data_IF_253380065037
#
_entry.id   IF_253380065037
#
_cell.length_a   1.000
_cell.length_b   1.000
_cell.length_c   1.000
_cell.angle_alpha   90.00
_cell.angle_beta   90.00
_cell.angle_gamma   90.00
#
_symmetry.space_group_name_H-M   'P 1'
#
loop_
_entity.id
_entity.type
_entity.pdbx_description
1 polymer ?
#
# COMPACT_ATOMS: atom_id res chain seq x y z
N UNK A 1 47.03 26.20 10.94
CA UNK A 1 47.06 25.36 12.46
C UNK A 1 47.10 23.99 11.74
N UNK A 2 47.09 22.83 11.99
CA UNK A 2 47.28 21.58 11.87
C UNK A 2 46.12 20.71 11.59
N UNK A 3 45.84 20.34 10.81
CA UNK A 3 44.35 19.39 10.56
C UNK A 3 45.05 17.93 10.78
N UNK A 4 44.12 17.11 11.89
CA UNK A 4 44.67 15.64 11.99
C UNK A 4 43.38 14.92 11.48
N UNK A 5 43.98 13.77 10.40
CA UNK A 5 43.30 12.92 10.25
C UNK A 5 43.57 11.97 11.24
N UNK A 6 41.98 10.94 11.39
CA UNK A 6 42.14 9.59 12.43
C UNK A 6 41.74 8.43 10.90
N UNK A 7 42.94 7.88 10.85
CA UNK A 7 42.58 6.28 10.09
C UNK A 7 41.57 5.74 11.08
N UNK A 8 40.35 4.91 10.66
CA UNK A 8 39.84 3.71 11.24
C UNK A 8 40.24 2.50 10.60
N UNK A 9 40.63 1.46 10.78
CA UNK A 9 41.14 0.42 10.62
C UNK A 9 39.78 -0.60 10.49
N UNK A 10 39.38 -1.27 8.94
CA UNK A 10 38.37 -2.16 8.84
C UNK A 10 38.89 -2.95 9.33
N UNK A 11 38.41 -4.36 10.08
CA UNK A 11 38.60 -5.86 10.54
C UNK A 11 37.55 -6.52 9.78
N UNK A 12 37.79 -7.19 8.82
CA UNK A 12 37.81 -8.06 8.00
C UNK A 12 37.51 -9.76 8.76
N UNK A 13 36.39 -9.94 9.12
CA UNK A 13 36.14 -11.52 9.42
C UNK A 13 35.66 -12.65 8.65
N UNK A 14 36.24 -13.30 8.05
CA UNK A 14 36.02 -14.36 7.46
C UNK A 14 35.90 -15.66 8.28
N UNK A 15 34.40 -16.01 7.55
CA UNK A 15 33.84 -17.17 8.30
C UNK A 15 33.97 -18.58 7.46
N UNK A 16 34.31 -19.68 7.40
CA UNK A 16 34.91 -20.36 7.06
C UNK A 16 34.31 -21.37 6.97
N UNK A 17 32.96 -22.13 6.35
CA UNK A 17 32.24 -23.03 6.42
C UNK A 17 32.72 -24.17 5.66
N UNK A 18 32.78 -25.46 6.54
CA UNK A 18 33.39 -27.01 6.53
C UNK A 18 31.92 -27.67 6.26
N UNK A 19 32.33 -28.11 5.02
CA UNK A 19 31.30 -29.06 5.02
C UNK A 19 31.76 -30.58 5.17
N UNK A 20 31.08 -31.12 5.87
CA UNK A 20 31.34 -32.42 6.03
C UNK A 20 30.38 -33.22 5.14
N UNK A 21 30.59 -34.13 4.38
CA UNK A 21 29.26 -35.21 3.71
C UNK A 21 29.99 -36.70 4.31
N UNK A 22 28.81 -37.45 5.00
CA UNK A 22 28.80 -38.78 5.37
C UNK A 22 27.92 -39.53 4.76
N UNK A 23 28.01 -40.41 3.86
CA UNK A 23 28.30 -41.64 3.02
C UNK A 23 27.42 -42.75 4.13
N UNK A 24 26.83 -43.69 4.19
CA UNK A 24 26.28 -44.78 4.51
C UNK A 24 24.76 -45.14 4.57
N UNK A 25 25.00 -46.46 3.87
CA UNK A 25 23.24 -47.04 3.35
C UNK A 25 22.85 -47.75 4.65
N UNK A 26 21.76 -48.30 4.44
CA UNK A 26 21.14 -49.71 4.92
C UNK A 26 19.39 -49.58 5.40
N UNK A 27 18.85 -50.45 4.57
CA UNK A 27 17.62 -50.74 4.22
C UNK A 27 16.66 -51.62 5.43
N UNK A 28 15.73 -51.32 5.45
CA UNK A 28 14.54 -51.71 6.63
C UNK A 28 13.23 -51.43 6.31
N UNK A 29 12.50 -52.59 5.92
CA UNK A 29 11.01 -52.46 5.49
C UNK A 29 10.21 -52.30 6.94
N UNK A 30 8.87 -51.54 7.50
CA UNK A 30 7.81 -52.12 7.92
C UNK A 30 7.05 -51.35 7.73
N UNK A 31 5.97 -51.53 7.27
CA UNK A 31 4.46 -51.45 7.21
C UNK A 31 3.98 -50.29 8.33
N UNK A 32 3.02 -49.55 8.06
CA UNK A 32 1.20 -49.37 8.19
C UNK A 32 1.47 -48.18 9.45
N UNK A 33 0.79 -47.02 9.52
CA UNK A 33 -0.69 -46.71 9.59
C UNK A 33 -1.34 -44.95 9.65
N UNK A 34 -2.49 -45.38 9.17
CA UNK A 34 -2.91 -43.81 8.97
C UNK A 34 -3.16 -43.07 10.03
N UNK A 35 -2.98 -41.52 9.66
CA UNK A 35 -3.57 -40.90 10.37
C UNK A 35 -3.65 -39.23 9.78
N UNK A 36 -4.42 -38.65 8.50
CA UNK A 36 -4.53 -37.49 8.44
C UNK A 36 -4.31 -36.25 9.02
N UNK A 37 -3.84 -35.43 8.52
CA UNK A 37 -4.10 -34.26 8.93
C UNK A 37 -3.52 -33.04 7.82
N UNK A 38 -5.05 -32.61 6.93
CA UNK A 38 -4.51 -31.43 6.06
C UNK A 38 -4.13 -30.03 6.74
N UNK A 39 -2.90 -29.95 6.34
CA UNK A 39 -2.29 -29.18 6.67
C UNK A 39 -2.41 -28.34 5.22
N UNK A 40 -3.52 -27.34 4.59
CA UNK A 40 -3.64 -26.55 3.69
C UNK A 40 -1.90 -25.47 3.39
N UNK A 41 -1.14 -26.44 2.65
CA UNK A 41 -0.05 -25.65 2.58
C UNK A 41 -1.20 -24.71 0.92
N UNK A 42 -0.55 -22.86 1.47
CA UNK A 42 -0.73 -22.43 0.54
C UNK A 42 0.44 -22.23 -0.21
N UNK A 43 0.09 -23.04 -1.60
CA UNK A 43 1.44 -22.88 -2.84
C UNK A 43 1.31 -21.60 -2.97
N UNK A 44 2.55 -20.86 -2.97
CA UNK A 44 2.66 -19.48 -3.74
C UNK A 44 3.49 -19.91 -5.21
N UNK A 45 2.33 -20.55 -6.14
CA UNK A 45 2.60 -20.57 -7.43
C UNK A 45 3.39 -19.49 -7.77
N UNK A 46 5.03 -19.43 -7.83
CA UNK A 46 6.03 -19.05 -8.49
C UNK A 46 5.70 -18.76 -9.97
N UNK A 47 5.36 -17.72 -10.51
CA UNK A 47 4.93 -17.38 -11.70
C UNK A 47 5.89 -18.09 -12.78
N UNK A 48 6.11 -19.25 -13.92
CA UNK A 48 6.99 -19.39 -14.62
C UNK A 48 7.58 -18.62 -15.23
N UNK A 49 8.97 -18.35 -15.25
CA UNK A 49 9.68 -17.29 -16.10
C UNK A 49 9.52 -17.32 -17.91
N UNK A 50 9.30 -16.14 -18.23
CA UNK A 50 8.73 -16.08 -19.72
C UNK A 50 9.86 -16.65 -20.01
N UNK A 51 9.02 -17.23 -21.23
CA UNK A 51 10.23 -18.10 -22.67
C UNK A 51 10.46 -17.00 -23.31
N UNK A 52 11.68 -16.32 -23.72
CA UNK A 52 12.57 -15.91 -24.52
C UNK A 52 12.08 -14.53 -25.06
N UNK A 53 12.40 -13.35 -25.30
CA UNK A 53 11.85 -12.11 -25.81
C UNK A 53 10.46 -10.86 -25.64
N UNK A 54 10.01 -11.89 -24.51
CA UNK A 54 9.01 -10.68 -23.48
C UNK A 54 9.59 -9.37 -23.25
N UNK A 55 8.62 -8.35 -23.53
CA UNK A 55 8.93 -7.12 -23.25
C UNK A 55 9.14 -6.82 -21.42
N UNK A 56 10.26 -6.50 -20.52
CA UNK A 56 9.87 -6.54 -19.29
C UNK A 56 9.48 -5.06 -19.30
N UNK A 57 8.19 -4.92 -18.31
CA UNK A 57 7.13 -3.92 -17.88
C UNK A 57 7.26 -3.75 -16.08
N UNK A 58 7.31 -2.41 -15.81
CA UNK A 58 7.10 -2.02 -14.26
C UNK A 58 6.00 -1.75 -14.45
N UNK A 59 4.98 -2.16 -12.96
CA UNK A 59 3.69 -1.73 -12.84
C UNK A 59 4.04 -0.77 -11.36
N UNK A 60 3.85 0.23 -11.30
CA UNK A 60 3.62 0.56 -9.81
C UNK A 60 2.44 0.75 -9.50
N UNK A 61 2.37 0.15 -7.81
CA UNK A 61 1.78 0.08 -7.20
C UNK A 61 1.48 1.11 -5.31
N UNK A 62 1.44 0.35 -5.13
CA UNK A 62 0.80 1.23 -3.56
C UNK A 62 1.76 -0.03 -2.47
N UNK A 63 1.81 0.26 -1.17
CA UNK A 63 2.16 -0.50 0.24
C UNK A 63 1.61 -1.74 -0.20
N UNK A 64 2.33 -2.98 0.43
CA UNK A 64 2.33 -4.48 0.36
C UNK A 64 1.22 -4.98 0.84
N UNK A 65 0.79 -3.92 1.91
CA UNK A 65 -0.80 -4.64 2.50
C UNK A 65 -1.79 -3.53 2.13
N UNK A 66 -1.83 -2.92 1.02
CA UNK A 66 -2.96 -2.01 0.24
C UNK A 66 -3.50 -3.38 -0.73
N UNK A 67 -4.75 -2.84 -1.18
CA UNK A 67 -5.44 -3.64 -2.74
C UNK A 67 -4.68 -2.95 -3.27
N UNK A 68 -3.81 -2.42 -3.77
CA UNK A 68 -3.06 -1.90 -5.49
C UNK A 68 -1.86 -3.03 -5.79
N UNK A 69 -1.39 -3.29 -4.16
CA UNK A 69 0.00 -4.57 -4.23
C UNK A 69 -0.75 -6.02 -4.39
N UNK A 70 -1.71 -5.80 -4.22
CA UNK A 70 -2.57 -7.39 -4.09
C UNK A 70 -3.19 -7.62 -5.41
N UNK A 71 -4.29 -6.34 -6.20
CA UNK A 71 -4.49 -6.55 -7.29
C UNK A 71 -3.61 -6.44 -8.58
N UNK A 72 -2.58 -5.54 -8.23
CA UNK A 72 -1.46 -5.66 -9.62
C UNK A 72 -0.64 -7.36 -9.67
N UNK A 73 -0.44 -7.19 -8.15
CA UNK A 73 -0.02 -9.00 -8.21
C UNK A 73 -0.97 -9.80 -9.08
N UNK A 74 -2.11 -10.18 -9.15
CA UNK A 74 -2.96 -11.12 -9.67
C UNK A 74 -2.99 -10.79 -10.76
N UNK A 75 -3.60 -9.09 -11.62
CA UNK A 75 -3.14 -8.53 -12.90
C UNK A 75 -1.80 -9.51 -13.50
N UNK A 76 -0.68 -9.15 -12.81
CA UNK A 76 0.92 -9.51 -13.37
C UNK A 76 1.12 -10.88 -13.37
N UNK A 77 0.62 -11.67 -12.59
CA UNK A 77 0.20 -13.09 -12.46
C UNK A 77 -0.65 -13.68 -13.86
N UNK A 78 -1.58 -13.08 -14.08
CA UNK A 78 -2.45 -13.32 -14.80
C UNK A 78 -1.93 -13.43 -16.23
N UNK A 79 -1.19 -11.95 -16.74
CA UNK A 79 -1.02 -11.29 -17.96
C UNK A 79 0.68 -12.02 -18.70
N UNK A 80 1.66 -12.71 -16.98
CA UNK A 80 2.45 -13.24 -17.88
C UNK A 80 2.15 -15.00 -17.72
N UNK A 81 1.12 -15.40 -17.20
CA UNK A 81 0.77 -16.90 -17.47
C UNK A 81 0.23 -16.96 -19.20
N UNK A 82 0.19 -15.76 -19.53
CA UNK A 82 -0.40 -15.87 -20.69
C UNK A 82 0.34 -15.84 -22.15
N UNK A 83 1.81 -15.63 -21.80
CA UNK A 83 2.85 -15.84 -22.79
C UNK A 83 2.36 -14.71 -23.69
N UNK A 84 2.18 -13.79 -23.50
CA UNK A 84 1.40 -12.58 -24.83
C UNK A 84 2.61 -12.05 -25.15
N UNK A 85 3.95 -11.78 -24.88
CA UNK A 85 5.22 -11.23 -25.08
C UNK A 85 5.05 -9.86 -24.17
N UNK A 86 4.63 -9.77 -23.13
CA UNK A 86 4.92 -8.99 -21.69
C UNK A 86 5.57 -10.00 -20.78
N UNK A 87 5.94 -9.48 -19.87
CA UNK A 87 6.60 -9.81 -18.66
C UNK A 87 6.27 -8.56 -17.59
N UNK A 88 5.34 -8.62 -16.41
CA UNK A 88 5.28 -7.24 -15.70
C UNK A 88 5.97 -7.85 -14.17
N UNK A 89 6.34 -6.70 -13.74
CA UNK A 89 7.11 -6.59 -12.71
C UNK A 89 6.39 -5.54 -11.95
N UNK A 90 5.62 -6.23 -10.33
CA UNK A 90 5.24 -5.19 -9.68
C UNK A 90 5.85 -4.80 -8.82
N UNK A 91 5.72 -3.15 -8.64
CA UNK A 91 6.58 -2.55 -7.91
C UNK A 91 5.69 -1.92 -6.46
N UNK A 92 6.43 -1.96 -5.05
CA UNK A 92 5.62 -1.09 -3.96
C UNK A 92 6.15 0.62 -4.20
N UNK A 93 4.98 1.58 -3.95
CA UNK A 93 5.60 2.24 -4.15
C UNK A 93 4.53 3.55 -3.03
N UNK A 94 4.71 4.79 -3.05
CA UNK A 94 3.73 5.72 -2.09
C UNK A 94 2.47 5.75 -2.84
N UNK A 95 2.35 5.24 -3.99
CA UNK A 95 0.72 5.34 -4.00
C UNK A 95 0.56 6.55 -4.91
N UNK A 96 -0.45 7.13 -5.32
CA UNK A 96 -1.32 7.47 -6.49
C UNK A 96 0.01 8.50 -7.16
N UNK A 97 0.25 9.92 -6.12
CA UNK A 97 1.13 10.31 -7.16
C UNK A 97 2.19 10.20 -7.31
N UNK A 98 3.08 9.04 -6.55
CA UNK A 98 4.34 8.68 -6.83
C UNK A 98 3.99 8.05 -8.25
N UNK A 99 3.20 7.17 -8.33
CA UNK A 99 3.01 6.39 -9.33
C UNK A 99 2.76 7.15 -10.91
N UNK A 100 2.21 8.40 -10.52
CA UNK A 100 1.84 9.24 -11.64
C UNK A 100 3.20 9.84 -12.32
N UNK A 101 4.19 10.21 -11.49
CA UNK A 101 5.17 10.26 -11.98
C UNK A 101 6.30 9.50 -12.48
N UNK A 102 5.98 8.70 -11.88
CA UNK A 102 7.38 7.11 -12.53
C UNK A 102 6.44 6.77 -13.88
N UNK A 103 5.29 6.88 -14.09
CA UNK A 103 4.78 6.97 -15.59
C UNK A 103 5.22 7.95 -16.82
N UNK A 104 4.68 8.90 -16.16
CA UNK A 104 5.45 9.91 -16.70
C UNK A 104 6.80 10.54 -17.24
N UNK A 105 7.41 9.91 -16.50
CA UNK A 105 8.83 9.92 -16.32
C UNK A 105 9.49 8.97 -17.38
N UNK A 106 8.96 7.73 -17.15
CA UNK A 106 9.07 6.72 -18.27
C UNK A 106 9.72 5.61 -17.55
N UNK A 107 10.28 5.93 -15.95
CA UNK A 107 10.61 5.06 -15.14
C UNK A 107 9.40 3.27 -14.59
N UNK A 108 8.33 3.75 -14.62
CA UNK A 108 7.25 2.45 -14.90
C UNK A 108 6.40 3.14 -15.75
N UNK A 109 6.14 1.75 -16.54
CA UNK A 109 4.71 1.54 -17.59
C UNK A 109 3.61 1.30 -17.84
N UNK A 110 3.07 0.91 -16.53
CA UNK A 110 2.16 0.94 -16.21
C UNK A 110 2.02 1.24 -14.54
N UNK A 111 0.70 1.42 -14.09
CA UNK A 111 0.52 1.94 -12.69
C UNK A 111 -0.70 1.92 -12.34
N UNK A 112 -1.30 1.60 -10.61
CA UNK A 112 -2.46 2.03 -10.18
C UNK A 112 -2.35 3.11 -9.44
N UNK A 113 -3.67 4.34 -9.96
CA UNK A 113 -3.89 5.21 -9.41
C UNK A 113 -5.47 5.97 -8.95
N UNK A 114 -5.67 6.49 -8.19
CA UNK A 114 -7.04 7.03 -7.77
C UNK A 114 -7.25 7.97 -8.85
N UNK A 115 -8.50 8.23 -9.38
CA UNK A 115 -9.03 8.63 -10.54
C UNK A 115 -8.79 10.45 -10.19
N UNK A 116 -9.12 10.61 -8.84
CA UNK A 116 -9.11 12.20 -8.50
C UNK A 116 -7.65 12.56 -8.51
N UNK A 117 -7.00 11.51 -8.35
CA UNK A 117 -5.02 12.19 -8.29
C UNK A 117 -4.78 12.36 -9.58
N UNK A 118 -5.59 11.41 -10.45
CA UNK A 118 -4.73 11.27 -12.26
C UNK A 118 -5.42 12.90 -12.88
N UNK A 119 -6.71 13.05 -12.51
CA UNK A 119 -7.39 14.12 -12.77
C UNK A 119 -6.72 15.63 -12.23
N UNK A 120 -6.28 15.77 -10.92
CA UNK A 120 -5.03 16.88 -10.13
C UNK A 120 -4.08 16.38 -11.36
N UNK A 121 -3.11 15.79 -11.39
CA UNK A 121 -2.03 15.50 -12.34
C UNK A 121 -2.01 16.02 -13.46
N UNK A 122 -3.38 15.57 -14.27
CA UNK A 122 -3.30 15.82 -15.47
C UNK A 122 -3.78 17.96 -15.83
N UNK A 123 -4.47 18.14 -15.18
CA UNK A 123 -4.62 19.71 -15.10
C UNK A 123 -4.03 20.66 -14.16
N UNK A 124 -2.61 19.67 -13.38
CA UNK A 124 -1.99 20.99 -12.86
C UNK A 124 -2.79 21.25 -11.61
N UNK A 125 -3.69 20.95 -10.70
CA UNK A 125 -4.07 21.25 -9.61
C UNK A 125 -4.12 20.70 -8.13
N UNK A 126 -4.51 21.27 -7.45
CA UNK A 126 -4.32 20.25 -5.94
C UNK A 126 -3.14 20.06 -5.78
N UNK A 127 -2.80 18.84 -5.59
CA UNK A 127 -1.32 18.11 -4.98
C UNK A 127 -0.18 18.53 -6.28
N UNK A 128 -0.79 18.97 -7.74
CA UNK A 128 -0.13 19.28 -8.26
C UNK A 128 0.64 20.43 -8.92
N UNK A 129 -0.32 21.73 -7.95
CA UNK A 129 -0.48 23.16 -8.28
C UNK A 129 0.93 23.37 -8.20
N UNK A 130 1.86 23.02 -7.06
CA UNK A 130 3.10 24.02 -7.88
C UNK A 130 4.20 23.51 -8.19
N UNK A 131 4.23 21.67 -8.94
CA UNK A 131 4.98 20.76 -9.67
C UNK A 131 4.62 21.33 -11.24
N UNK A 132 3.38 21.68 -11.41
CA UNK A 132 2.60 21.68 -12.58
C UNK A 132 1.84 20.74 -13.11
N UNK A 133 1.39 20.36 -14.19
CA UNK A 133 0.64 19.36 -15.11
C UNK A 133 1.59 18.16 -15.14
N UNK A 134 1.38 17.14 -14.65
CA UNK A 134 2.24 15.75 -15.45
C UNK A 134 0.89 14.82 -16.46
N UNK A 135 1.36 14.82 -18.09
CA UNK A 135 0.45 14.62 -18.62
C UNK A 135 0.52 13.40 -19.59
N UNK A 136 1.71 13.09 -19.74
CA UNK A 136 2.46 11.64 -20.33
C UNK A 136 2.06 10.29 -20.12
N UNK A 137 0.37 10.57 -19.67
CA UNK A 137 0.26 8.89 -18.91
C UNK A 137 -1.27 9.09 -19.48
N UNK A 138 -1.98 7.87 -19.75
CA UNK A 138 -2.74 7.59 -20.51
C UNK A 138 -4.07 6.51 -19.70
N UNK A 139 -5.49 6.49 -19.38
CA UNK A 139 -5.85 5.38 -18.72
C UNK A 139 -5.93 4.57 -19.40
N UNK A 140 -5.94 3.16 -18.80
CA UNK A 140 -6.08 1.99 -19.38
C UNK A 140 -7.55 1.35 -18.81
N UNK A 141 -7.78 1.14 -18.11
CA UNK A 141 -8.90 1.01 -17.07
C UNK A 141 -9.57 1.41 -16.07
N UNK A 142 -10.86 1.54 -15.75
CA UNK A 142 -11.29 1.36 -14.47
C UNK A 142 -11.02 0.24 -13.24
N UNK A 143 -10.70 -0.09 -12.44
CA UNK A 143 -10.16 -1.13 -11.38
C UNK A 143 -11.68 -1.53 -10.97
N UNK A 144 -11.94 -0.83 -10.11
CA UNK A 144 -12.89 -0.95 -8.85
C UNK A 144 -12.94 0.57 -7.89
N UNK A 145 -13.83 0.25 -6.98
CA UNK A 145 -14.33 1.46 -6.29
C UNK A 145 -13.46 1.41 -4.82
N UNK A 146 -13.08 2.44 -5.10
CA UNK A 146 -11.70 2.73 -3.25
C UNK A 146 -12.50 3.41 -2.23
N UNK A 147 -12.66 2.69 -1.57
CA UNK A 147 -13.62 3.39 -0.19
C UNK A 147 -12.68 4.43 0.83
N UNK A 148 -12.96 5.18 1.13
CA UNK A 148 -12.23 5.67 2.13
C UNK A 148 -12.70 5.29 3.47
N UNK A 149 -11.74 4.76 4.11
CA UNK A 149 -11.86 4.00 5.38
C UNK A 149 -11.53 4.75 6.74
N UNK A 150 -12.05 5.42 7.67
CA UNK A 150 -11.44 5.89 8.78
C UNK A 150 -11.59 5.19 10.05
N UNK A 151 -10.20 4.44 10.78
CA UNK A 151 -10.32 3.81 11.68
C UNK A 151 -9.46 4.41 12.99
N UNK A 152 -10.25 3.99 14.41
CA UNK A 152 -9.57 4.44 15.30
C UNK A 152 -9.88 3.21 16.41
N UNK A 153 -9.40 3.39 17.59
CA UNK A 153 -10.09 3.15 18.69
C UNK A 153 -10.24 3.98 20.01
N UNK A 154 -10.87 2.71 20.90
CA UNK A 154 -11.41 3.51 22.17
C UNK A 154 -12.65 4.41 22.21
N UNK A 155 -12.33 5.47 22.80
CA UNK A 155 -13.94 6.62 22.94
C UNK A 155 -14.06 7.46 21.41
N UNK A 156 -12.72 7.23 20.15
CA UNK A 156 -13.36 8.10 19.19
C UNK A 156 -14.28 6.91 18.53
N UNK A 157 -15.37 8.16 18.39
CA UNK A 157 -16.63 7.24 17.35
C UNK A 157 -16.82 8.28 16.61
N UNK A 158 -16.28 9.14 16.04
CA UNK A 158 -16.53 10.16 15.00
C UNK A 158 -15.74 10.91 14.60
N UNK A 159 -15.25 11.71 13.23
CA UNK A 159 -14.77 12.50 12.37
C UNK A 159 -14.07 13.46 13.49
N UNK A 160 -15.03 14.14 13.78
CA UNK A 160 -15.23 15.10 15.03
C UNK A 160 -14.40 14.95 16.32
N UNK A 161 -14.15 13.80 16.57
CA UNK A 161 -13.34 13.69 17.62
C UNK A 161 -11.69 13.80 17.22
N UNK A 162 -11.51 13.15 16.03
CA UNK A 162 -10.11 13.35 15.82
C UNK A 162 -9.33 14.65 16.07
N UNK A 163 -9.90 16.32 16.55
CA UNK A 163 -9.06 17.30 16.36
C UNK A 163 -8.28 17.13 17.73
N UNK A 164 -7.11 17.28 17.99
CA UNK A 164 -5.87 16.94 18.90
C UNK A 164 -5.52 15.55 18.83
N UNK A 165 -6.09 15.14 18.12
CA UNK A 165 -4.98 13.20 18.41
C UNK A 165 -4.45 13.63 16.83
N UNK A 166 -3.51 12.21 17.34
CA UNK A 166 -2.45 11.43 16.83
C UNK A 166 -2.98 10.76 15.48
N UNK A 167 -3.17 11.11 14.28
CA UNK A 167 -3.71 10.59 13.01
C UNK A 167 -2.95 10.17 11.99
N UNK A 168 -2.81 9.24 11.51
CA UNK A 168 -1.97 8.36 10.29
C UNK A 168 -3.06 9.32 9.06
N UNK A 169 -2.76 9.82 8.26
CA UNK A 169 -3.59 10.27 6.87
C UNK A 169 -3.00 9.72 5.62
N UNK A 170 -1.93 8.59 5.50
CA UNK A 170 -1.45 8.10 5.01
C UNK A 170 0.18 8.27 4.54
N UNK A 171 0.37 7.47 3.41
CA UNK A 171 2.06 8.16 3.17
C UNK A 171 1.95 9.98 2.62
N UNK A 172 3.41 10.56 3.01
CA UNK A 172 3.32 11.98 2.28
C UNK A 172 3.08 11.85 0.75
N UNK A 173 2.01 12.52 -0.14
CA UNK A 173 1.88 12.63 -1.09
C UNK A 173 0.63 11.54 -1.68
N UNK A 174 0.70 10.94 -0.81
CA UNK A 174 -0.41 9.68 -1.36
C UNK A 174 -1.58 10.36 -1.96
N UNK A 175 -2.76 9.58 -2.65
CA UNK A 175 -3.79 10.13 -2.49
C UNK A 175 -4.72 9.83 -1.24
N UNK A 176 -4.59 8.85 -0.43
CA UNK A 176 -4.95 8.95 0.86
C UNK A 176 -4.72 10.27 1.84
N UNK A 177 -3.51 10.94 1.87
CA UNK A 177 -3.29 11.97 2.47
C UNK A 177 -4.39 13.58 2.18
N UNK A 178 -4.92 13.41 0.82
CA UNK A 178 -5.64 14.30 -0.17
C UNK A 178 -7.06 13.67 0.74
N UNK A 179 -7.41 12.66 0.16
CA UNK A 179 -8.52 12.01 0.95
C UNK A 179 -9.15 12.43 2.89
N UNK A 180 -8.04 12.26 3.17
CA UNK A 180 -7.82 12.49 4.66
C UNK A 180 -7.69 13.71 4.82
N UNK A 181 -7.10 15.20 4.25
CA UNK A 181 -7.39 16.44 4.52
C UNK A 181 -8.41 16.78 3.91
N UNK A 182 -9.14 16.55 2.72
CA UNK A 182 -10.67 17.00 2.47
C UNK A 182 -11.74 16.40 3.05
N UNK A 183 -11.39 15.02 3.68
CA UNK A 183 -12.72 14.49 4.62
C UNK A 183 -12.95 15.86 6.36
N UNK A 184 -11.24 15.61 6.46
CA UNK A 184 -11.05 16.29 7.70
C UNK A 184 -11.89 18.09 7.58
N UNK A 185 -11.13 19.12 6.39
CA UNK A 185 -11.35 20.32 5.98
C UNK A 185 -13.02 20.08 5.86
N UNK A 186 -13.76 19.11 5.51
CA UNK A 186 -15.13 19.19 5.63
C UNK A 186 -16.02 18.98 7.07
N UNK A 187 -15.36 18.53 7.98
CA UNK A 187 -15.73 19.09 9.47
C UNK A 187 -14.74 19.99 10.14
N UNK A 188 -14.25 20.79 9.47
CA UNK A 188 -13.84 22.34 9.90
C UNK A 188 -12.51 21.83 10.49
N UNK A 189 -11.76 20.91 10.59
CA UNK A 189 -10.40 20.10 11.26
C UNK A 189 -9.36 20.27 10.19
N UNK A 190 -8.56 21.37 10.50
CA UNK A 190 -7.22 21.21 9.03
C UNK A 190 -5.65 20.38 10.05
N UNK A 191 -5.66 19.96 9.01
CA UNK A 191 -3.88 19.36 9.53
C UNK A 191 -3.25 20.04 10.89
N UNK A 192 -3.17 21.11 10.90
CA UNK A 192 -2.74 21.83 11.98
C UNK A 192 -3.73 21.74 13.50
N UNK A 193 -4.81 20.95 13.24
CA UNK A 193 -5.58 21.06 14.25
C UNK A 193 -5.74 19.27 14.99
N UNK A 194 -4.88 18.83 14.16
CA UNK A 194 -3.99 17.32 14.38
C UNK A 194 -2.53 17.01 14.25
N UNK A 195 -2.54 16.09 15.03
CA UNK A 195 -0.66 15.20 14.84
C UNK A 195 -0.89 14.22 14.05
N UNK A 196 -0.50 15.07 12.69
CA UNK A 196 -0.16 14.25 11.52
C UNK A 196 0.85 13.50 11.56
N UNK A 197 0.53 11.95 11.24
CA UNK A 197 1.34 11.40 11.17
C UNK A 197 1.44 10.48 9.54
N UNK A 198 2.68 10.23 8.61
CA UNK A 198 2.48 10.13 7.14
C UNK A 198 3.19 8.77 7.27
N UNK A 199 2.35 7.36 7.32
CA UNK A 199 2.68 6.07 7.51
C UNK A 199 1.68 5.37 6.27
N UNK A 200 2.26 4.29 6.11
CA UNK A 200 1.57 3.18 5.03
C UNK A 200 0.54 2.43 5.78
N UNK A 201 -0.71 2.07 4.90
CA UNK A 201 -1.62 1.08 6.08
C UNK A 201 -1.11 -0.06 6.87
N UNK A 202 -0.11 -0.77 6.82
CA UNK A 202 0.77 -1.50 7.51
C UNK A 202 1.23 -1.24 8.36
N UNK A 203 1.97 0.16 8.84
CA UNK A 203 2.66 0.62 9.65
C UNK A 203 1.66 1.59 10.22
N UNK A 204 0.35 2.18 9.97
CA UNK A 204 -0.33 2.67 10.02
C UNK A 204 -1.15 1.45 11.32
N UNK A 205 -1.80 0.66 10.91
CA UNK A 205 -2.36 -0.46 11.71
C UNK A 205 -1.27 -0.62 13.04
N UNK A 206 -0.11 -0.76 12.53
CA UNK A 206 1.02 -1.76 14.03
C UNK A 206 0.85 -0.26 14.96
N UNK A 207 0.89 1.16 14.42
CA UNK A 207 1.65 1.99 15.04
C UNK A 207 -0.11 2.32 15.92
N UNK A 208 -1.67 1.76 15.06
CA UNK A 208 -2.80 1.62 16.11
C UNK A 208 -2.26 1.28 17.05
N UNK A 209 -2.66 -0.82 16.50
CA UNK A 209 -2.34 -1.25 17.84
C UNK A 209 -1.01 -0.91 19.00
N UNK A 210 -0.19 -0.41 18.56
CA UNK A 210 0.87 -0.09 19.79
C UNK A 210 0.37 1.16 20.58
N UNK A 211 -0.62 1.82 20.38
CA UNK A 211 -1.36 3.48 20.63
C UNK A 211 -0.66 4.46 20.66
N UNK A 212 0.04 3.70 19.33
CA UNK A 212 1.22 5.60 18.83
C UNK A 212 0.84 6.59 18.30
N UNK A 213 -0.06 6.24 17.39
CA UNK A 213 -1.98 7.15 16.62
C UNK A 213 -2.82 6.79 17.53
N UNK A 214 -3.75 7.54 17.12
CA UNK A 214 -5.50 7.36 17.88
C UNK A 214 -6.07 7.11 16.48
N UNK A 215 -5.81 7.20 15.59
CA UNK A 215 -6.81 6.97 13.95
C UNK A 215 -6.17 6.66 12.92
N UNK A 216 -6.12 6.20 11.56
CA UNK A 216 -5.78 6.66 10.22
C UNK A 216 -6.89 6.33 9.20
N UNK A 217 -6.17 6.79 8.35
CA UNK A 217 -7.32 7.15 6.86
C UNK A 217 -6.67 5.87 6.18
N UNK A 218 -7.51 4.98 5.59
CA UNK A 218 -6.92 4.01 4.60
C UNK A 218 -7.81 4.24 3.19
N UNK A 219 -7.14 4.73 2.13
CA UNK A 219 -8.45 4.83 0.88
C UNK A 219 -8.37 3.85 -0.07
N UNK A 220 -9.15 2.76 -0.12
CA UNK A 220 -8.40 1.71 -0.82
C UNK A 220 -9.84 0.75 -0.89
N UNK A 221 -9.68 -0.58 -1.94
CA UNK A 221 -10.79 -1.59 -1.35
C UNK A 221 -11.49 -1.89 -0.34
N UNK A 222 -12.31 -2.14 -0.09
CA UNK A 222 -12.86 -3.37 1.21
C UNK A 222 -13.27 -4.25 1.03
N UNK A 223 -12.79 -5.20 2.08
CA UNK A 223 -11.86 -5.00 3.05
C UNK A 223 -10.64 -5.18 2.56
N UNK A 224 -10.00 -4.13 3.12
CA UNK A 224 -8.61 -4.12 3.28
C UNK A 224 -7.58 -4.99 3.76
N UNK A 225 -6.94 -5.57 3.52
CA UNK A 225 -6.12 -6.81 4.61
C UNK A 225 -5.63 -5.69 5.80
N UNK A 226 -4.79 -4.82 6.02
CA UNK A 226 -4.08 -3.92 7.11
C UNK A 226 -5.42 -4.17 8.18
N UNK A 227 -6.98 -3.73 7.97
CA UNK A 227 -7.86 -2.96 8.84
C UNK A 227 -8.44 -5.00 9.28
N UNK A 228 -8.61 -5.86 8.24
CA UNK A 228 -9.07 -6.96 8.52
C UNK A 228 -8.07 -7.53 9.50
N UNK A 229 -6.87 -7.44 9.54
CA UNK A 229 -5.80 -8.27 10.27
C UNK A 229 -5.87 -7.47 11.62
N UNK A 230 -5.72 -6.53 11.39
CA UNK A 230 -5.93 -5.56 12.90
C UNK A 230 -7.35 -5.56 13.35
N UNK A 231 -8.16 -5.62 13.02
CA UNK A 231 -9.74 -6.26 13.37
C UNK A 231 -9.95 -7.76 14.13
N UNK A 232 -8.75 -8.41 13.82
CA UNK A 232 -8.48 -9.97 14.04
C UNK A 232 -8.24 -9.84 16.07
N UNK A 233 -7.36 -8.46 16.03
CA UNK A 233 -6.63 -8.82 17.51
C UNK A 233 -7.04 -7.09 18.48
N UNK A 234 -7.61 -6.59 17.55
CA UNK A 234 -8.02 -5.67 18.30
C UNK A 234 -9.59 -4.86 18.31
N UNK A 235 -10.37 -3.85 19.13
CA UNK A 235 -11.39 -3.70 19.13
C UNK A 235 -11.48 -2.15 18.04
N UNK A 236 -11.63 -2.22 16.88
CA UNK A 236 -11.50 -0.77 16.45
C UNK A 236 -12.93 -0.28 16.04
N UNK A 237 -13.05 0.86 15.21
CA UNK A 237 -14.54 2.01 15.11
C UNK A 237 -14.23 1.67 13.53
N UNK A 238 -14.56 1.51 12.59
CA UNK A 238 -14.92 2.40 11.44
C UNK A 238 -16.02 3.89 11.51
N UNK A 239 -15.13 5.02 11.27
CA UNK A 239 -15.44 5.94 11.55
C UNK A 239 -16.56 6.54 10.24
N UNK A 240 -18.36 6.86 10.58
CA UNK A 240 -18.63 6.97 9.37
C UNK A 240 -18.76 8.99 9.26
N UNK A 241 -18.99 8.72 7.62
CA UNK A 241 -18.98 10.35 7.06
C UNK A 241 -20.23 10.05 6.66
N UNK A 242 -21.02 11.51 7.59
CA UNK A 242 -22.34 11.32 7.87
C UNK A 242 -22.59 12.15 6.65
N UNK A 243 -24.14 11.83 5.98
CA UNK A 243 -24.95 12.49 4.77
C UNK A 243 -24.73 13.88 4.63
N UNK A 244 -24.65 14.74 5.90
CA UNK A 244 -24.07 16.07 5.25
C UNK A 244 -22.62 16.33 5.09
N UNK A 245 -22.45 16.01 5.74
CA UNK A 245 -20.75 15.90 5.36
C UNK A 245 -20.28 15.13 3.92
N UNK A 246 -21.10 13.87 4.11
CA UNK A 246 -20.90 13.29 2.70
C UNK A 246 -21.37 13.87 1.48
N UNK A 247 -22.64 14.82 1.23
CA UNK A 247 -22.89 15.70 -0.03
C UNK A 247 -22.20 17.00 -0.07
N UNK A 248 -21.58 17.60 0.95
CA UNK A 248 -20.64 18.57 0.95
C UNK A 248 -19.28 18.04 0.53
N UNK A 249 -18.70 16.73 0.52
CA UNK A 249 -17.36 16.40 -0.15
C UNK A 249 -17.78 16.41 -1.94
N UNK A 250 -19.47 15.53 -1.90
CA UNK A 250 -19.29 15.15 -3.24
C UNK A 250 -19.92 16.47 -4.17
N UNK A 251 -20.09 17.73 -3.41
CA UNK A 251 -20.64 18.87 -4.07
C UNK A 251 -19.23 19.44 -4.25
N UNK A 252 -18.17 19.38 -3.69
CA UNK A 252 -16.84 19.89 -3.61
C UNK A 252 -15.84 19.43 -4.51
N UNK A 253 -15.92 18.10 -4.69
CA UNK A 253 -15.32 16.95 -5.13
C UNK A 253 -15.77 15.71 -5.54
N UNK A 254 -16.19 16.20 -7.11
CA UNK A 254 -16.76 15.44 -8.25
C UNK A 254 -16.74 13.99 -8.07
N UNK A 255 -15.91 13.44 -7.28
CA UNK A 255 -14.65 12.47 -7.48
C UNK A 255 -16.36 11.11 -6.10
N UNK A 256 -16.27 12.00 -5.26
CA UNK A 256 -16.49 11.53 -4.10
C UNK A 256 -18.19 11.23 -4.64
N UNK A 257 -18.74 9.94 -3.80
CA UNK A 257 -19.93 9.27 -3.89
C UNK A 257 -20.05 8.57 -2.31
N UNK A 258 -21.32 7.92 -2.12
CA UNK A 258 -21.63 7.48 -0.93
C UNK A 258 -21.70 5.81 -1.42
N UNK A 259 -20.49 5.01 -0.57
CA UNK A 259 -20.48 3.62 -0.49
C UNK A 259 -20.69 3.02 0.80
N UNK A 260 -21.72 2.26 0.89
CA UNK A 260 -22.16 1.84 2.39
C UNK A 260 -21.04 0.21 2.60
N UNK A 261 -20.50 0.51 3.45
CA UNK A 261 -19.89 -0.84 4.16
C UNK A 261 -20.60 -1.46 5.14
#
# INVERSE_FOLDING_TARGET
MKKKFSAVTALTLTLAMVLTACSGGGGGETTAAAGGNTEAAGETTQAAAPSGDAVKMTMGTGGTTGTYYAFGGVIANVLNAKDIGVNINVQSTGASKANIYLVNDGEADLAIVQNDVMDYAYNGTDLFAEEGAATEFATVAGLYAEVCQVVSTGDIKSIADLKGKRVSVGDAGSGVEFNARQILEAYGISFDDIEVNNLGFGDSSDALKDGKIDAFFCTAGAPTTAIVELATTNSINLLEIDDEHAAALAEAHPFYTTYPI
#
